data_IF_255644905152
#
_entry.id   IF_255644905152
#
_cell.length_a   1.000
_cell.length_b   1.000
_cell.length_c   1.000
_cell.angle_alpha   90.00
_cell.angle_beta   90.00
_cell.angle_gamma   90.00
#
_symmetry.space_group_name_H-M   'P 1'
#
loop_
_entity.id
_entity.type
_entity.pdbx_description
1 polymer ?
#
# COMPACT_ATOMS: atom_id res chain seq x y z
N UNK A 1 14.82 21.19 2.85
CA UNK A 1 14.76 20.60 1.35
C UNK A 1 13.79 20.04 0.60
N UNK A 2 13.89 19.63 -0.36
CA UNK A 2 12.52 19.33 -1.55
C UNK A 2 11.94 17.78 -1.49
N UNK A 3 11.40 17.38 -0.64
CA UNK A 3 10.54 16.09 -1.38
C UNK A 3 9.86 15.44 -2.40
N UNK A 4 10.74 14.91 -3.23
CA UNK A 4 10.14 13.57 -4.37
C UNK A 4 9.80 12.48 -4.18
N UNK A 5 8.76 12.32 -4.76
CA UNK A 5 8.27 10.92 -5.00
C UNK A 5 7.55 10.72 -6.72
N UNK A 6 7.96 9.89 -6.77
CA UNK A 6 8.62 9.16 -8.26
C UNK A 6 7.54 7.90 -8.35
N UNK A 7 6.64 7.36 -8.79
CA UNK A 7 6.01 5.77 -8.83
C UNK A 7 5.94 5.91 -10.36
N UNK A 8 5.82 4.28 -10.67
CA UNK A 8 5.29 3.37 -11.78
C UNK A 8 4.84 2.02 -11.70
N UNK A 9 3.27 2.06 -11.97
CA UNK A 9 2.95 0.58 -11.88
C UNK A 9 2.15 0.43 -12.85
N UNK A 10 2.31 -1.44 -13.36
CA UNK A 10 2.05 -1.71 -14.18
C UNK A 10 0.98 -3.50 -13.96
N UNK A 11 0.15 -3.83 -13.92
CA UNK A 11 -0.40 -5.15 -14.11
C UNK A 11 -1.08 -5.41 -15.14
N UNK A 12 -1.33 -6.93 -15.68
CA UNK A 12 -2.01 -7.54 -16.32
C UNK A 12 -2.84 -8.98 -15.79
N UNK A 13 -3.95 -9.38 -16.14
CA UNK A 13 -4.78 -10.32 -15.76
C UNK A 13 -4.71 -11.67 -16.76
N UNK A 14 -3.83 -13.02 -16.27
CA UNK A 14 -3.67 -14.14 -16.57
C UNK A 14 -4.97 -15.29 -16.19
N UNK A 15 -4.67 -16.09 -16.80
CA UNK A 15 -5.71 -16.87 -16.58
C UNK A 15 -5.69 -17.33 -14.96
N UNK A 16 -4.66 -17.58 -14.49
CA UNK A 16 -4.30 -18.13 -13.08
C UNK A 16 -4.79 -17.27 -12.36
N UNK A 17 -4.33 -15.84 -12.50
CA UNK A 17 -4.40 -14.93 -11.42
C UNK A 17 -4.06 -13.76 -12.55
N UNK A 18 -3.59 -12.59 -11.93
CA UNK A 18 -3.07 -11.12 -12.18
C UNK A 18 -2.05 -10.99 -11.42
N UNK A 19 -0.77 -10.60 -12.41
CA UNK A 19 0.28 -10.63 -12.16
C UNK A 19 0.93 -8.91 -12.21
N UNK A 20 1.67 -8.52 -11.33
CA UNK A 20 2.14 -6.57 -11.45
C UNK A 20 3.32 -6.51 -11.25
N UNK A 21 3.74 -5.26 -11.40
CA UNK A 21 5.30 -4.52 -11.16
C UNK A 21 5.02 -3.48 -10.78
N UNK A 22 6.17 -3.02 -9.63
CA UNK A 22 5.94 -1.53 -8.81
C UNK A 22 7.69 -1.36 -9.31
N UNK A 23 7.56 -0.03 -9.53
CA UNK A 23 8.69 0.91 -9.42
C UNK A 23 8.30 2.02 -8.75
N UNK A 24 9.17 2.49 -7.44
CA UNK A 24 9.06 4.11 -6.57
C UNK A 24 10.58 4.17 -6.29
N UNK A 25 10.18 5.53 -5.88
CA UNK A 25 11.58 6.42 -5.47
C UNK A 25 10.97 7.63 -4.67
N UNK A 26 11.16 7.70 -3.32
CA UNK A 26 10.74 8.39 -2.33
C UNK A 26 11.80 9.18 -1.48
N UNK A 27 12.17 10.46 -1.03
CA UNK A 27 13.09 10.87 -0.62
C UNK A 27 13.36 12.67 -0.79
N UNK A 28 14.93 12.59 -0.19
CA UNK A 28 15.39 14.23 -0.41
C UNK A 28 16.78 13.73 -0.54
N UNK A 29 17.46 15.07 -0.64
CA UNK A 29 19.20 14.77 -1.16
C UNK A 29 20.01 13.93 -0.30
N UNK A 30 19.60 13.81 1.13
CA UNK A 30 20.16 13.45 2.57
C UNK A 30 19.34 11.66 2.34
N UNK A 31 18.77 11.38 1.95
CA UNK A 31 17.95 10.31 2.05
C UNK A 31 16.91 9.95 1.13
N UNK A 32 17.36 8.78 0.19
CA UNK A 32 16.33 8.25 -0.70
C UNK A 32 15.95 6.72 -0.18
N UNK A 33 14.70 6.29 -0.59
CA UNK A 33 14.28 5.01 -0.57
C UNK A 33 13.90 4.78 -2.41
N UNK A 34 14.09 3.63 -2.29
CA UNK A 34 13.98 2.97 -3.83
C UNK A 34 13.26 1.62 -3.58
N UNK A 35 11.92 1.25 -4.65
CA UNK A 35 11.46 0.17 -3.94
C UNK A 35 10.92 -0.71 -5.68
N UNK A 36 11.43 -1.74 -5.44
CA UNK A 36 10.68 -2.87 -6.66
C UNK A 36 10.27 -3.81 -6.45
N UNK A 37 8.93 -3.57 -6.43
CA UNK A 37 8.10 -5.02 -6.44
C UNK A 37 7.62 -5.44 -7.32
N UNK A 38 7.57 -6.80 -7.28
CA UNK A 38 6.63 -7.96 -7.87
C UNK A 38 5.28 -8.39 -7.64
N UNK A 39 3.93 -8.32 -8.18
CA UNK A 39 3.10 -9.01 -7.19
C UNK A 39 2.24 -9.86 -8.09
N UNK A 40 1.43 -10.89 -7.44
CA UNK A 40 0.80 -11.74 -7.98
C UNK A 40 -0.49 -11.41 -7.04
N UNK A 41 -1.56 -11.72 -7.37
CA UNK A 41 -2.95 -11.56 -7.06
C UNK A 41 -4.10 -12.72 -7.35
N UNK A 42 -4.95 -13.30 -6.89
CA UNK A 42 -5.99 -14.20 -7.46
C UNK A 42 -6.92 -13.88 -6.32
N UNK A 43 -8.37 -14.22 -7.36
CA UNK A 43 -9.65 -14.41 -6.80
C UNK A 43 -9.41 -15.84 -6.21
N UNK A 44 -10.43 -16.12 -5.14
CA UNK A 44 -10.32 -17.38 -4.07
C UNK A 44 -11.63 -17.65 -4.37
N UNK A 45 -12.54 -16.76 -4.19
CA UNK A 45 -13.99 -16.71 -4.74
C UNK A 45 -14.59 -15.68 -5.76
N UNK A 46 -15.67 -15.40 -5.51
CA UNK A 46 -16.11 -14.15 -6.44
C UNK A 46 -16.36 -12.99 -5.76
N UNK A 47 -16.23 -12.96 -4.50
CA UNK A 47 -15.85 -12.02 -3.41
C UNK A 47 -14.42 -11.88 -2.33
N UNK A 48 -13.80 -12.75 -2.40
CA UNK A 48 -12.40 -12.86 -1.91
C UNK A 48 -11.17 -13.06 -2.69
N UNK A 49 -10.39 -12.05 -2.43
CA UNK A 49 -9.33 -12.40 -3.54
C UNK A 49 -7.79 -11.95 -2.36
N UNK A 50 -7.06 -12.47 -2.37
CA UNK A 50 -5.90 -12.90 -1.70
C UNK A 50 -4.94 -12.15 -2.87
N UNK A 51 -3.39 -11.57 -2.16
CA UNK A 51 -1.97 -11.15 -2.86
C UNK A 51 -0.98 -10.93 -2.02
N UNK A 52 -0.14 -11.50 -2.99
CA UNK A 52 1.54 -11.55 -2.21
C UNK A 52 2.12 -10.86 -2.94
N UNK A 53 2.95 -10.27 -2.67
CA UNK A 53 4.04 -9.11 -3.28
C UNK A 53 5.59 -9.43 -2.68
N UNK A 54 6.81 -9.20 -3.59
CA UNK A 54 8.11 -9.67 -3.09
C UNK A 54 8.73 -7.86 -3.61
N UNK A 55 9.05 -7.33 -2.67
CA UNK A 55 9.60 -6.12 -2.59
C UNK A 55 11.71 -6.18 -2.26
N UNK A 56 12.08 -5.45 -3.74
CA UNK A 56 13.51 -5.12 -2.94
C UNK A 56 13.46 -3.97 -2.67
N UNK A 57 14.13 -3.48 -1.74
CA UNK A 57 13.84 -1.97 -1.49
C UNK A 57 16.05 -1.44 -0.97
N UNK A 58 16.22 -0.11 -1.74
CA UNK A 58 17.16 0.24 -1.43
C UNK A 58 16.73 1.86 -1.09
N UNK A 59 17.80 1.78 0.25
CA UNK A 59 18.12 3.35 1.02
C UNK A 59 19.13 3.73 0.79
N UNK A 60 19.13 5.08 0.40
CA UNK A 60 20.20 5.78 0.92
C UNK A 60 20.30 6.65 1.34
N UNK A 61 21.41 6.81 2.13
CA UNK A 61 21.60 7.85 3.92
C UNK A 61 23.00 8.69 3.75
N UNK A 62 22.93 10.24 3.57
CA UNK A 62 24.20 10.65 3.32
C UNK A 62 25.51 10.41 4.85
N UNK A 63 26.52 10.01 4.41
CA UNK A 63 27.50 9.40 5.28
C UNK A 63 27.05 8.02 6.11
N UNK A 64 25.87 7.15 5.12
CA UNK A 64 25.77 5.58 6.09
C UNK A 64 25.73 4.85 4.68
N UNK A 65 25.57 5.38 3.93
CA UNK A 65 25.63 4.62 2.34
C UNK A 65 24.65 3.97 2.04
N UNK A 66 25.07 3.13 0.89
CA UNK A 66 23.78 2.54 0.32
C UNK A 66 23.34 1.16 0.98
N UNK A 67 22.30 0.91 1.23
CA UNK A 67 21.70 -0.72 1.73
C UNK A 67 20.79 -1.19 1.39
N UNK A 68 20.27 -2.28 0.22
CA UNK A 68 19.73 -3.16 -0.02
C UNK A 68 18.66 -3.83 1.60
N UNK A 69 17.53 -4.59 1.25
CA UNK A 69 16.88 -5.01 2.38
C UNK A 69 15.79 -5.56 1.10
N UNK A 70 15.35 -6.86 1.59
CA UNK A 70 14.71 -7.59 0.55
C UNK A 70 13.05 -7.92 1.95
N UNK A 71 11.83 -7.74 0.97
CA UNK A 71 10.53 -8.09 2.39
C UNK A 71 9.37 -8.69 1.13
N UNK A 72 8.51 -9.19 1.82
CA UNK A 72 7.14 -9.78 1.30
C UNK A 72 5.76 -8.93 2.23
N UNK A 73 5.03 -8.59 0.94
CA UNK A 73 3.78 -8.10 1.24
C UNK A 73 2.62 -9.30 1.56
N UNK A 74 1.71 -9.30 2.82
CA UNK A 74 0.36 -10.01 1.87
C UNK A 74 -0.82 -9.07 2.24
N UNK A 75 -1.48 -9.49 1.33
CA UNK A 75 -2.96 -8.48 0.52
C UNK A 75 -3.89 -9.34 0.65
N UNK A 76 -5.00 -9.01 1.43
CA UNK A 76 -6.67 -10.09 1.44
C UNK A 76 -7.05 -8.74 1.43
N UNK A 77 -8.52 -9.23 0.33
CA UNK A 77 -9.47 -8.00 -0.62
C UNK A 77 -11.12 -8.90 0.08
N UNK A 78 -11.96 -8.15 0.09
CA UNK A 78 -13.49 -8.90 0.56
C UNK A 78 -14.19 -7.48 -0.33
N UNK A 79 -15.32 -8.38 -1.24
CA UNK A 79 -16.27 -7.43 -1.45
C UNK A 79 -17.97 -8.34 0.21
N UNK A 80 -17.76 -7.93 0.73
CA UNK A 80 -18.84 -8.63 2.21
C UNK A 80 -20.39 -7.90 1.35
N UNK A 81 -20.74 -7.06 0.57
CA UNK A 81 -21.73 -6.49 -0.26
C UNK A 81 -21.33 -5.68 -1.35
N UNK A 82 -22.73 -5.30 -1.88
CA UNK A 82 -22.51 -4.37 -2.98
C UNK A 82 -21.96 -2.62 -2.24
N UNK A 83 -22.41 -2.85 -0.96
CA UNK A 83 -21.77 -0.92 -1.10
C UNK A 83 -20.80 -1.78 0.29
N UNK A 84 -20.26 -2.93 0.59
CA UNK A 84 -19.39 -2.88 2.18
C UNK A 84 -18.42 -4.21 1.15
N UNK A 85 -17.08 -3.11 1.22
CA UNK A 85 -15.96 -3.71 0.71
C UNK A 85 -14.65 -3.94 1.84
N UNK A 86 -14.30 -4.38 2.13
CA UNK A 86 -12.90 -4.72 3.21
C UNK A 86 -11.28 -5.35 2.81
N UNK A 87 -10.40 -4.29 3.34
CA UNK A 87 -8.97 -4.56 2.78
C UNK A 87 -8.34 -4.98 3.97
N UNK A 88 -7.48 -6.16 3.79
CA UNK A 88 -6.48 -5.79 4.93
C UNK A 88 -4.78 -5.86 4.43
N UNK A 89 -3.94 -5.78 4.35
CA UNK A 89 -2.28 -5.08 3.90
C UNK A 89 -1.66 -5.63 5.36
N UNK A 90 -0.55 -6.23 4.88
CA UNK A 90 0.99 -6.20 5.40
C UNK A 90 1.72 -6.03 4.91
N UNK A 91 2.90 -5.14 5.77
CA UNK A 91 4.16 -4.92 4.61
C UNK A 91 5.27 -5.36 5.66
N UNK A 92 5.65 -6.40 5.31
CA UNK A 92 7.20 -6.91 6.09
C UNK A 92 6.80 -7.58 7.11
N UNK A 93 6.22 -8.94 6.72
CA UNK A 93 5.66 -9.51 8.50
C UNK A 93 6.91 -10.44 8.84
N UNK A 94 7.64 -10.60 7.77
CA UNK A 94 8.96 -11.55 8.54
C UNK A 94 9.76 -10.39 9.25
N UNK A 95 9.69 -9.29 9.51
CA UNK A 95 10.39 -8.05 10.20
C UNK A 95 12.11 -8.20 9.70
N UNK A 96 12.32 -8.16 8.43
CA UNK A 96 13.21 -7.97 8.04
C UNK A 96 13.67 -7.09 8.21
N UNK A 97 15.35 -7.34 8.52
CA UNK A 97 16.39 -6.06 8.94
C UNK A 97 16.94 -5.37 7.45
N UNK A 98 17.12 -3.68 7.83
CA UNK A 98 17.92 -2.62 7.00
C UNK A 98 18.98 -2.84 7.31
N UNK A 99 19.43 -3.40 8.30
CA UNK A 99 20.99 -3.15 8.93
C UNK A 99 21.02 -4.53 10.12
N UNK A 100 22.21 -4.26 10.72
CA UNK A 100 22.45 -5.22 12.12
C UNK A 100 21.78 -4.42 13.36
N UNK A 101 21.29 -2.88 13.03
CA UNK A 101 21.44 -2.61 13.94
C UNK A 101 19.41 -2.04 13.68
N UNK A 102 19.10 -2.16 12.62
CA UNK A 102 17.63 -1.47 12.16
C UNK A 102 16.35 -2.39 11.45
N UNK A 103 15.89 -2.60 11.71
CA UNK A 103 14.35 -3.21 11.62
C UNK A 103 13.47 -2.42 10.60
N UNK A 104 13.05 -2.78 9.15
CA UNK A 104 12.26 -2.37 8.41
C UNK A 104 11.06 -1.98 9.12
N UNK A 105 10.28 -0.92 8.80
CA UNK A 105 8.83 -0.96 9.78
C UNK A 105 7.52 -2.16 9.25
N UNK A 106 7.55 -2.77 10.33
CA UNK A 106 6.46 -3.89 10.21
C UNK A 106 5.23 -2.74 9.90
N UNK A 107 4.65 -3.00 8.92
CA UNK A 107 3.43 -2.32 9.08
C UNK A 107 1.75 -3.06 8.80
N UNK A 108 0.76 -3.14 9.42
CA UNK A 108 0.08 -3.23 9.13
C UNK A 108 -1.35 -2.78 8.86
N UNK A 109 -2.57 -2.74 7.94
CA UNK A 109 -3.46 -1.90 7.53
C UNK A 109 -4.34 -2.58 7.38
N UNK A 110 -5.98 -1.94 7.57
CA UNK A 110 -7.16 -2.32 7.97
C UNK A 110 -8.00 -1.63 6.76
N UNK A 111 -8.78 -1.55 6.26
CA UNK A 111 -9.19 -1.00 5.23
C UNK A 111 -11.24 -1.20 5.36
N UNK A 112 -11.48 -0.29 5.00
CA UNK A 112 -13.19 -0.37 4.66
C UNK A 112 -13.87 0.77 3.95
N UNK A 113 -14.30 0.51 2.31
CA UNK A 113 -15.02 0.97 1.63
C UNK A 113 -16.15 0.80 1.99
N UNK A 114 -16.70 1.88 2.07
CA UNK A 114 -18.51 2.28 2.11
C UNK A 114 -18.93 2.79 1.03
N UNK A 115 -19.83 2.30 -0.06
CA UNK A 115 -20.11 2.66 -1.18
C UNK A 115 -21.94 3.00 -0.99
N UNK A 116 -22.56 4.21 -0.30
CA UNK A 116 -24.00 4.20 -0.25
C UNK A 116 -24.42 4.51 -1.64
N UNK A 117 -24.22 5.15 -2.41
CA UNK A 117 -24.94 4.89 -4.09
C UNK A 117 -23.82 5.53 -4.88
N UNK A 118 -23.86 5.36 -6.15
CA UNK A 118 -23.17 5.50 -7.21
C UNK A 118 -22.28 6.43 -7.73
N UNK A 119 -22.51 7.28 -6.89
CA UNK A 119 -21.90 9.19 -6.80
C UNK A 119 -20.77 8.82 -5.12
N UNK A 120 -21.24 8.32 -4.51
CA UNK A 120 -20.38 8.92 -3.15
C UNK A 120 -19.72 7.72 -2.79
N UNK A 121 -18.51 7.49 -2.28
CA UNK A 121 -18.02 6.59 -1.37
C UNK A 121 -16.80 7.15 -0.76
N UNK A 122 -17.02 6.72 1.22
CA UNK A 122 -16.06 6.77 2.16
C UNK A 122 -15.36 5.40 2.48
N UNK A 123 -14.10 6.18 2.31
CA UNK A 123 -13.16 5.24 2.97
C UNK A 123 -12.50 5.50 4.65
N UNK A 124 -12.29 4.49 4.83
CA UNK A 124 -11.28 4.58 6.19
C UNK A 124 -10.60 3.35 6.91
N UNK A 125 -9.29 3.52 7.04
CA UNK A 125 -8.00 2.96 6.73
C UNK A 125 -7.67 3.21 8.53
N UNK A 126 -7.07 2.22 9.33
CA UNK A 126 -6.86 2.30 10.14
C UNK A 126 -4.93 1.39 10.44
N UNK A 127 -4.22 2.02 10.41
CA UNK A 127 -2.77 1.65 10.25
C UNK A 127 -1.69 1.37 11.58
N UNK A 128 -0.96 0.43 11.43
CA UNK A 128 -0.92 0.32 12.80
C UNK A 128 0.88 -0.17 12.14
N UNK A 129 1.67 0.64 12.38
CA UNK A 129 3.20 0.85 12.29
C UNK A 129 4.13 -0.15 13.59
N UNK A 130 4.66 -1.15 13.86
CA UNK A 130 4.98 -1.69 14.80
C UNK A 130 5.85 0.04 15.57
N UNK A 131 5.77 0.03 16.77
CA UNK A 131 6.39 0.88 18.01
C UNK A 131 5.53 2.59 17.70
N UNK A 132 5.04 2.60 16.99
CA UNK A 132 4.30 4.12 16.65
C UNK A 132 3.09 3.79 16.84
N UNK A 133 2.45 4.82 17.20
CA UNK A 133 0.68 4.71 17.35
C UNK A 133 -0.02 5.02 16.04
N UNK A 134 -1.38 4.31 16.67
CA UNK A 134 -2.27 3.99 15.50
C UNK A 134 -2.41 5.08 14.36
N UNK A 135 -2.96 5.31 13.35
CA UNK A 135 -3.10 6.23 12.62
C UNK A 135 -4.48 5.31 11.78
N UNK A 136 -5.23 7.12 11.91
CA UNK A 136 -6.68 6.56 11.15
C UNK A 136 -7.29 7.38 10.15
N UNK A 137 -7.03 6.99 9.00
CA UNK A 137 -7.28 7.70 7.95
C UNK A 137 -8.59 7.69 7.59
N UNK A 138 -9.19 8.94 7.18
CA UNK A 138 -10.54 8.84 6.53
C UNK A 138 -10.84 9.58 4.83
N UNK A 139 -11.64 9.43 4.69
CA UNK A 139 -11.54 9.60 2.81
C UNK A 139 -12.99 9.72 2.64
N UNK A 140 -13.29 10.58 1.56
CA UNK A 140 -14.38 10.52 0.63
C UNK A 140 -14.10 11.07 -0.60
N UNK A 141 -15.00 10.28 -2.04
CA UNK A 141 -15.14 10.65 -3.53
C UNK A 141 -16.17 10.53 -3.44
N UNK A 142 -16.40 11.67 -4.48
CA UNK A 142 -17.57 12.10 -4.89
C UNK A 142 -17.65 12.24 -6.49
N UNK A 143 -18.21 11.38 -7.29
CA UNK A 143 -18.36 11.59 -8.68
C UNK A 143 -19.44 12.92 -8.98
N UNK A 144 -18.63 13.61 -9.44
CA UNK A 144 -19.63 15.02 -9.59
C UNK A 144 -19.96 14.88 -11.38
N UNK A 145 -19.16 14.56 -12.37
CA UNK A 145 -19.73 14.07 -13.57
C UNK A 145 -19.24 12.29 -13.93
N UNK A 146 -19.85 12.03 -15.02
CA UNK A 146 -19.10 10.32 -15.29
C UNK A 146 -17.80 9.93 -15.11
N UNK A 147 -17.04 10.92 -15.26
CA UNK A 147 -15.60 10.67 -15.75
C UNK A 147 -14.87 11.74 -15.21
N UNK A 148 -15.33 12.60 -13.83
CA UNK A 148 -14.41 13.70 -13.03
C UNK A 148 -15.38 13.23 -11.60
N UNK A 149 -14.48 13.16 -10.94
CA UNK A 149 -14.16 12.63 -9.23
C UNK A 149 -13.61 13.84 -8.90
N UNK A 150 -14.55 14.23 -6.96
CA UNK A 150 -13.21 15.04 -6.33
C UNK A 150 -13.39 14.13 -5.12
N UNK A 151 -11.74 14.33 -4.33
CA UNK A 151 -11.11 12.99 -3.69
C UNK A 151 -11.08 14.35 -2.31
N UNK A 152 -11.33 13.45 -1.53
CA UNK A 152 -10.93 14.66 0.03
C UNK A 152 -10.63 13.85 1.11
N UNK A 153 -9.57 13.54 2.28
CA UNK A 153 -8.98 13.09 2.86
C UNK A 153 -8.31 13.57 3.95
N UNK A 154 -8.47 12.74 5.28
CA UNK A 154 -7.64 13.40 6.48
C UNK A 154 -7.12 11.96 7.14
N UNK A 155 -5.70 12.60 7.55
CA UNK A 155 -5.06 11.68 8.82
C UNK A 155 -5.02 11.74 9.88
N UNK A 156 -5.44 11.09 10.88
CA UNK A 156 -5.32 11.54 12.43
C UNK A 156 -4.63 10.46 13.26
N UNK A 157 -4.35 11.03 13.82
CA UNK A 157 -2.93 10.33 14.60
C UNK A 157 -3.69 10.54 16.37
#
# INVERSE_FOLDING_TARGET
>A
EELTTFSFAAATSLNFGTVGILVGQYGFDAYSEQKIGLSYARLLTSYLAISGQFDVLGFKIDGFGNNYSYTVEVGLYSKLSDQVHLAAHIFNPTSSKLSDEEELDSRIKIGVRYIPSNKVDFFTEIEKIIDRSVQIKLGAEYAVLDNLDLMAGANLE
#
